data_IF_823222566490
#
_entry.id   IF_823222566490
#
_cell.length_a   1.000
_cell.length_b   1.000
_cell.length_c   1.000
_cell.angle_alpha   90.00
_cell.angle_beta   90.00
_cell.angle_gamma   90.00
#
_symmetry.space_group_name_H-M   'P 1'
#
loop_
_entity.id
_entity.type
_entity.pdbx_description
1 polymer ?
#
# COMPACT_ATOMS: atom_id res chain seq x y z
N UNK A 1 2.30 0.80 23.76
CA UNK A 1 1.24 0.93 22.20
C UNK A 1 2.44 0.28 21.12
N UNK A 2 1.74 -0.96 20.55
CA UNK A 2 2.69 -1.82 19.78
C UNK A 2 3.96 -0.94 18.67
N UNK A 3 5.01 -0.64 18.69
CA UNK A 3 5.80 -0.27 17.81
C UNK A 3 6.05 -1.43 16.79
N UNK A 4 5.57 -2.08 15.98
CA UNK A 4 5.93 -2.87 14.72
C UNK A 4 6.99 -1.91 14.69
N UNK A 5 8.46 -2.40 14.98
CA UNK A 5 10.05 -1.70 15.00
C UNK A 5 10.27 -1.69 12.85
N UNK A 6 9.15 -1.80 12.02
CA UNK A 6 9.42 -1.49 10.69
C UNK A 6 8.85 -0.55 10.30
N UNK A 7 9.47 -0.53 8.70
CA UNK A 7 9.04 0.85 7.91
C UNK A 7 7.65 0.79 7.21
N UNK A 8 6.50 2.06 7.23
CA UNK A 8 5.45 1.63 6.49
C UNK A 8 5.89 2.65 5.00
N UNK A 9 5.11 1.44 4.48
CA UNK A 9 5.47 2.04 2.78
C UNK A 9 3.91 2.28 2.42
N UNK A 10 4.13 3.11 1.25
CA UNK A 10 3.16 3.19 0.20
C UNK A 10 3.46 2.96 -1.06
N UNK A 11 2.91 2.84 -1.68
CA UNK A 11 2.84 2.06 -3.27
C UNK A 11 1.99 2.63 -4.53
N UNK A 12 2.23 3.52 -4.72
CA UNK A 12 1.40 3.33 -6.02
C UNK A 12 1.36 2.92 -7.21
N UNK A 13 -0.01 2.82 -7.76
CA UNK A 13 0.45 1.51 -9.01
C UNK A 13 0.42 0.20 -8.45
N UNK A 14 -0.19 -0.41 -7.15
CA UNK A 14 -0.06 -1.44 -6.16
C UNK A 14 -0.70 -2.45 -6.83
N UNK A 15 -1.56 -2.27 -8.16
CA UNK A 15 -2.59 -3.00 -8.53
C UNK A 15 -1.90 -3.38 -9.85
N UNK A 16 -1.09 -2.96 -10.73
CA UNK A 16 0.15 -2.89 -11.74
C UNK A 16 0.72 -4.19 -11.63
N UNK A 17 1.09 -4.61 -12.78
CA UNK A 17 2.14 -6.09 -13.25
C UNK A 17 3.29 -6.15 -12.43
N UNK A 18 3.48 -4.82 -12.09
CA UNK A 18 5.07 -4.66 -11.28
C UNK A 18 4.41 -4.37 -9.37
N UNK A 19 3.54 -3.87 -9.12
CA UNK A 19 2.91 -3.47 -7.92
C UNK A 19 2.23 -4.26 -7.29
N UNK A 20 2.08 -5.69 -7.91
CA UNK A 20 1.36 -6.76 -7.10
C UNK A 20 2.42 -7.52 -6.64
N UNK A 21 3.55 -7.61 -7.16
CA UNK A 21 4.75 -8.54 -6.99
C UNK A 21 4.96 -7.68 -5.99
N UNK A 22 5.54 -6.09 -6.39
CA UNK A 22 6.18 -5.12 -4.99
C UNK A 22 5.34 -5.35 -3.71
N UNK A 23 4.19 -5.50 -3.70
CA UNK A 23 3.26 -5.13 -2.20
C UNK A 23 3.27 -6.50 -1.84
N UNK A 24 3.47 -7.63 -2.53
CA UNK A 24 3.48 -9.06 -2.10
C UNK A 24 5.11 -9.54 -1.46
N UNK A 25 6.25 -8.87 -2.02
CA UNK A 25 7.32 -8.94 -1.54
C UNK A 25 7.24 -8.33 0.15
N UNK A 26 7.00 -6.80 -0.11
CA UNK A 26 6.92 -6.19 0.94
C UNK A 26 6.38 -6.16 2.40
N UNK A 27 5.08 -7.14 1.98
CA UNK A 27 4.58 -7.64 2.74
C UNK A 27 5.15 -8.88 3.71
N UNK A 28 6.15 -9.93 2.81
CA UNK A 28 7.11 -10.75 3.59
C UNK A 28 8.33 -10.21 3.59
N UNK A 29 8.31 -8.90 3.82
CA UNK A 29 9.87 -8.55 4.85
C UNK A 29 9.62 -8.08 6.05
N UNK A 30 10.75 -8.71 7.05
CA UNK A 30 10.63 -8.44 8.32
C UNK A 30 10.64 -7.20 9.25
N UNK A 31 11.32 -6.38 7.99
CA UNK A 31 11.67 -5.30 8.33
C UNK A 31 10.81 -4.15 7.94
N UNK A 32 9.52 -4.44 7.26
CA UNK A 32 8.69 -3.76 6.69
C UNK A 32 7.46 -3.70 7.38
N UNK A 33 6.84 -2.54 8.48
CA UNK A 33 6.00 -3.15 9.76
C UNK A 33 4.49 -2.65 8.94
N UNK A 34 4.20 -1.98 7.70
CA UNK A 34 3.05 -2.21 7.25
C UNK A 34 3.04 -1.71 5.26
N UNK A 35 2.44 -2.22 4.85
CA UNK A 35 2.57 -1.66 3.35
C UNK A 35 0.58 -0.97 2.89
N UNK A 36 0.74 0.17 2.25
CA UNK A 36 -0.41 0.56 2.08
C UNK A 36 -0.50 0.75 0.72
N UNK A 37 -1.08 -0.17 -0.04
CA UNK A 37 -1.73 0.14 -1.53
C UNK A 37 -2.61 1.07 -1.89
N UNK A 38 -1.84 1.75 -3.13
CA UNK A 38 -2.71 2.87 -3.48
C UNK A 38 -3.82 2.37 -4.95
N UNK A 39 -4.91 2.24 -5.05
CA UNK A 39 -5.61 1.50 -6.42
C UNK A 39 -6.81 2.38 -6.62
N UNK A 40 -6.64 3.04 -7.98
CA UNK A 40 -8.01 2.71 -7.95
C UNK A 40 -9.40 2.30 -7.98
N UNK A 41 -9.16 0.98 -7.82
CA UNK A 41 -10.48 -0.12 -7.66
C UNK A 41 -9.69 -0.82 -6.83
N UNK A 42 -10.10 -1.12 -5.23
CA UNK A 42 -9.60 -1.58 -4.23
C UNK A 42 -9.60 -3.09 -4.93
N UNK A 43 -8.14 -3.91 -4.61
CA UNK A 43 -8.48 -5.57 -5.35
C UNK A 43 -9.07 -6.00 -4.50
N UNK A 44 -10.02 -7.62 -4.63
CA UNK A 44 -10.15 -8.72 -3.77
C UNK A 44 -9.26 -9.61 -2.72
N UNK A 45 -7.63 -9.43 -2.56
CA UNK A 45 -6.62 -9.74 -2.59
C UNK A 45 -5.89 -9.00 -1.45
N UNK A 46 -5.84 -9.16 -0.26
CA UNK A 46 -4.68 -8.40 0.72
C UNK A 46 -3.84 -9.53 1.21
N UNK A 47 -2.62 -9.37 1.30
CA UNK A 47 -1.29 -10.06 1.73
C UNK A 47 -1.68 -9.58 3.57
N UNK A 48 -0.84 -10.36 4.39
CA UNK A 48 -0.98 -9.55 5.51
C UNK A 48 0.08 -8.25 5.44
N UNK A 49 -0.75 -7.57 6.54
CA UNK A 49 0.18 -6.87 7.25
C UNK A 49 0.08 -4.85 5.87
N UNK A 50 -1.55 -5.76 4.82
CA UNK A 50 -1.56 -4.83 3.72
C UNK A 50 -2.62 -4.27 3.78
N UNK A 51 -2.61 -2.90 3.54
CA UNK A 51 -4.28 -2.45 3.49
C UNK A 51 -4.27 -1.39 2.19
N UNK A 52 -5.52 -1.16 1.52
CA UNK A 52 -5.60 -0.79 0.70
C UNK A 52 -6.50 0.46 0.82
N UNK A 53 -5.92 1.70 -0.21
CA UNK A 53 -6.74 3.00 -0.05
C UNK A 53 -7.83 3.22 -1.37
N UNK A 54 -8.41 3.74 -2.03
CA UNK A 54 -9.15 3.92 -3.06
C UNK A 54 -9.06 5.35 -3.36
N UNK A 55 -7.36 5.50 -4.48
CA UNK A 55 -6.98 6.96 -4.90
C UNK A 55 -7.22 6.71 -6.48
N UNK A 56 -7.90 7.83 -6.99
CA UNK A 56 -7.69 8.03 -8.30
C UNK A 56 -6.30 9.39 -8.10
N UNK A 57 -5.55 8.87 -8.69
CA UNK A 57 -4.55 9.99 -8.89
C UNK A 57 -4.32 10.79 -10.16
N UNK A 58 -5.44 10.86 -11.11
CA UNK A 58 -5.83 11.30 -12.07
C UNK A 58 -6.21 12.60 -11.43
N UNK A 59 -6.97 12.51 -10.53
CA UNK A 59 -8.24 13.93 -9.97
C UNK A 59 -6.94 14.77 -9.41
N UNK A 60 -7.17 15.95 -10.11
CA UNK A 60 -6.85 16.91 -8.89
C UNK A 60 -8.10 17.01 -7.53
N UNK A 61 -8.66 16.49 -6.96
CA UNK A 61 -9.80 16.54 -5.87
C UNK A 61 -8.76 15.17 -4.97
N UNK A 62 -8.14 14.68 -5.26
CA UNK A 62 -7.64 13.34 -4.45
C UNK A 62 -6.19 13.97 -3.38
N UNK A 63 -6.92 14.31 -2.35
CA UNK A 63 -5.91 14.46 -1.70
C UNK A 63 -4.70 13.36 -0.84
N UNK A 64 -3.61 12.90 -1.05
CA UNK A 64 -2.80 11.97 -0.80
C UNK A 64 -1.66 12.20 0.43
N UNK A 65 -2.15 13.68 0.82
CA UNK A 65 -1.08 13.98 2.79
C UNK A 65 -1.75 13.20 3.57
N UNK A 66 -3.12 12.83 3.61
CA UNK A 66 -3.47 11.74 4.84
C UNK A 66 -2.87 10.54 4.20
N UNK A 67 -1.92 9.88 3.21
CA UNK A 67 -1.64 8.20 3.24
C UNK A 67 -0.50 8.18 3.73
N UNK A 68 0.34 9.88 3.33
CA UNK A 68 2.05 9.14 3.97
C UNK A 68 2.33 9.95 5.52
#
# INVERSE_FOLDING_TARGET
MSSATGSRIVVTGATGNVGTSVVRLLSEDPEVGSVLGLARRIPEWSPAGTEWAAVDLASQQSDLTGHF
#
